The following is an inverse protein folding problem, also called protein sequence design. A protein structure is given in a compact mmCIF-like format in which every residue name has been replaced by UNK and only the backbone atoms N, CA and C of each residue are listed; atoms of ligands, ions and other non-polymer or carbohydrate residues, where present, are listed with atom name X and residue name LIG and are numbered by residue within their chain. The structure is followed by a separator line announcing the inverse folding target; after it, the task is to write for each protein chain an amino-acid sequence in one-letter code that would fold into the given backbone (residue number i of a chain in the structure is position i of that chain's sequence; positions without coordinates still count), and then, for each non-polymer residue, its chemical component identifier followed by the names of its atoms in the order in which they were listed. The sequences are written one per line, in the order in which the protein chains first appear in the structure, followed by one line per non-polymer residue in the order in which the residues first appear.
data_IF_951086698336
#
_entry.id   IF_951086698336
#
_cell.length_a   1.000
_cell.length_b   1.000
_cell.length_c   1.000
_cell.angle_alpha   90.00
_cell.angle_beta   90.00
_cell.angle_gamma   90.00
#
_symmetry.space_group_name_H-M   'P 1'
#
loop_
_entity.id
_entity.type
_entity.pdbx_description
1 polymer ?
#
# COMPACT_ATOMS: atom_id res chain seq x y z
N UNK A 1 13.06 -28.19 88.28
CA UNK A 1 12.72 -27.06 87.11
C UNK A 1 13.19 -27.25 86.34
N UNK A 2 13.20 -27.24 84.74
CA UNK A 2 11.93 -27.11 84.39
C UNK A 2 12.38 -28.08 83.28
N UNK A 3 10.84 -28.84 82.73
CA UNK A 3 10.71 -29.00 80.91
C UNK A 3 11.10 -28.11 79.78
N UNK A 4 11.38 -28.05 78.75
CA UNK A 4 11.13 -27.76 77.26
C UNK A 4 10.81 -28.61 76.47
N UNK A 5 10.16 -28.40 75.72
CA UNK A 5 9.63 -29.52 74.63
C UNK A 5 9.88 -29.43 73.13
N UNK A 6 10.20 -30.29 72.90
CA UNK A 6 10.62 -30.17 71.32
C UNK A 6 9.10 -29.73 70.18
N UNK A 7 9.44 -29.08 69.22
CA UNK A 7 8.65 -28.73 68.20
C UNK A 7 9.64 -28.19 67.22
N UNK A 8 9.06 -29.38 65.92
CA UNK A 8 9.85 -29.54 64.65
C UNK A 8 9.45 -28.72 63.92
N UNK A 9 9.96 -27.48 63.07
CA UNK A 9 8.93 -26.59 62.61
C UNK A 9 9.64 -27.35 60.83
N UNK A 10 8.51 -27.39 60.01
CA UNK A 10 8.73 -28.28 58.92
C UNK A 10 8.86 -26.86 58.04
N UNK A 11 9.93 -26.63 56.79
CA UNK A 11 10.25 -26.74 55.88
C UNK A 11 8.97 -26.21 54.75
N UNK A 12 7.85 -25.43 54.98
CA UNK A 12 7.34 -25.75 53.50
C UNK A 12 7.83 -24.49 52.42
N UNK A 13 8.14 -25.36 51.07
CA UNK A 13 8.68 -24.88 50.14
C UNK A 13 7.74 -24.51 49.14
N UNK A 14 7.19 -23.28 49.09
CA UNK A 14 6.22 -22.89 48.30
C UNK A 14 6.65 -22.32 47.18
N UNK A 15 6.93 -22.77 46.01
CA UNK A 15 6.64 -22.54 44.60
C UNK A 15 5.94 -21.92 44.10
N UNK A 16 6.13 -20.04 44.52
CA UNK A 16 5.18 -19.06 43.80
C UNK A 16 6.01 -18.80 42.38
N UNK A 17 5.66 -19.60 41.26
CA UNK A 17 5.20 -19.69 39.70
C UNK A 17 4.83 -18.27 39.39
N UNK A 18 6.29 -17.66 39.40
CA UNK A 18 5.93 -15.69 38.50
C UNK A 18 5.16 -16.25 37.25
N UNK A 19 4.44 -16.06 36.73
CA UNK A 19 3.93 -15.96 35.40
C UNK A 19 4.23 -14.68 35.03
N UNK A 20 5.42 -14.58 34.19
CA UNK A 20 5.97 -13.83 33.65
C UNK A 20 4.96 -13.31 32.50
N UNK A 21 3.78 -12.34 32.03
CA UNK A 21 3.26 -11.73 31.16
C UNK A 21 4.23 -10.94 30.51
N UNK A 22 4.67 -11.69 29.50
CA UNK A 22 5.64 -11.17 28.24
C UNK A 22 4.65 -9.94 27.99
N UNK A 23 5.02 -8.91 28.32
CA UNK A 23 4.60 -7.63 27.40
C UNK A 23 4.18 -7.82 26.03
N UNK A 24 3.21 -7.31 25.92
CA UNK A 24 2.51 -7.32 24.39
C UNK A 24 3.88 -5.36 23.80
N UNK A 25 5.05 -6.32 23.33
CA UNK A 25 5.67 -5.12 22.98
C UNK A 25 4.58 -4.03 21.90
N UNK A 26 4.77 -2.19 22.24
CA UNK A 26 4.03 -2.06 21.21
C UNK A 26 4.74 -1.96 19.91
N UNK A 27 4.00 -2.47 18.85
CA UNK A 27 4.25 -2.92 17.80
C UNK A 27 4.70 -1.65 17.32
N UNK A 28 5.63 -1.18 16.68
CA UNK A 28 6.80 0.03 16.51
C UNK A 28 5.85 -0.81 14.56
N UNK A 29 5.50 0.68 14.44
CA UNK A 29 5.06 0.75 12.44
C UNK A 29 6.09 -0.04 11.77
N UNK A 30 7.18 0.49 11.82
CA UNK A 30 8.36 0.07 11.48
C UNK A 30 8.51 -1.30 11.07
N UNK A 31 8.27 -2.48 12.00
CA UNK A 31 8.40 -3.53 12.01
C UNK A 31 7.66 -4.25 10.97
N UNK A 32 8.10 -4.98 10.06
CA UNK A 32 7.53 -5.74 8.92
C UNK A 32 6.79 -7.09 9.98
N UNK A 33 5.94 -7.30 9.25
CA UNK A 33 4.93 -8.60 9.45
C UNK A 33 4.81 -8.95 8.75
N UNK A 34 4.45 -11.16 9.20
CA UNK A 34 3.69 -11.42 7.88
C UNK A 34 2.45 -11.12 6.81
N UNK A 35 2.54 -11.30 5.79
CA UNK A 35 1.78 -11.45 4.87
C UNK A 35 -0.11 -12.00 5.62
N UNK A 36 -0.97 -11.28 5.64
CA UNK A 36 -2.90 -11.71 6.23
C UNK A 36 -3.10 -12.87 5.79
N UNK A 37 -3.86 -13.52 5.87
CA UNK A 37 -4.75 -14.76 5.31
C UNK A 37 -5.47 -14.35 4.39
N UNK A 38 -6.25 -13.00 4.40
CA UNK A 38 -6.72 -11.86 3.61
C UNK A 38 -6.56 -10.97 4.21
N UNK A 39 -7.42 -10.15 2.81
CA UNK A 39 -7.29 -8.46 2.72
C UNK A 39 -8.64 -8.26 2.31
N UNK A 40 -9.35 -7.31 2.93
CA UNK A 40 -10.25 -6.57 3.05
C UNK A 40 -10.42 -5.86 1.77
N UNK A 41 -9.32 -5.05 1.46
CA UNK A 41 -9.00 -4.21 0.24
C UNK A 41 -7.86 -3.89 -0.69
N UNK A 42 -7.89 -3.37 -1.72
CA UNK A 42 -6.89 -3.06 -2.38
C UNK A 42 -6.45 -2.09 -2.90
N UNK A 43 -5.28 -1.34 -2.97
CA UNK A 43 -5.38 0.31 -3.80
C UNK A 43 -4.27 0.31 -4.97
N UNK A 44 -4.59 1.28 -5.74
CA UNK A 44 -2.66 1.36 -6.31
C UNK A 44 -2.51 3.10 -7.10
N UNK A 45 -1.66 3.34 -6.50
CA UNK A 45 -1.24 4.57 -7.74
C UNK A 45 -0.05 4.72 -8.60
N UNK A 46 -0.52 5.12 -9.31
CA UNK A 46 0.24 5.60 -10.50
C UNK A 46 0.52 7.37 -9.78
N UNK A 47 2.50 7.12 -10.20
CA UNK A 47 3.22 8.29 -9.32
C UNK A 47 4.15 8.45 -10.23
N UNK A 48 3.86 10.84 -10.99
CA UNK A 48 4.59 10.68 -11.87
C UNK A 48 5.47 12.42 -11.10
N UNK A 49 5.90 12.78 -12.05
CA UNK A 49 6.58 13.81 -11.32
C UNK A 49 6.05 15.37 -11.20
N UNK A 50 5.12 15.55 -12.16
CA UNK A 50 3.72 16.29 -12.70
C UNK A 50 2.54 16.62 -11.59
N UNK A 51 2.90 15.55 -10.57
CA UNK A 51 1.80 15.44 -9.72
C UNK A 51 2.33 15.84 -8.50
N UNK A 52 3.32 16.51 -8.37
CA UNK A 52 4.08 16.87 -7.21
C UNK A 52 3.69 18.46 -6.72
N UNK A 53 3.14 18.61 -5.21
CA UNK A 53 2.55 19.70 -4.85
C UNK A 53 3.69 19.63 -3.40
N UNK A 54 3.55 21.36 -3.05
CA UNK A 54 4.60 21.44 -2.28
C UNK A 54 4.14 21.79 -0.55
N UNK A 55 4.74 22.09 -0.04
CA UNK A 55 3.86 22.02 1.29
C UNK A 55 2.59 23.40 1.10
N UNK A 56 3.27 24.27 0.65
CA UNK A 56 2.16 25.38 0.56
C UNK A 56 0.80 25.28 -0.62
N UNK A 57 0.92 24.15 -0.93
CA UNK A 57 0.06 24.02 -1.51
C UNK A 57 0.05 24.03 -3.47
N UNK A 58 1.02 24.38 -3.88
CA UNK A 58 1.44 25.16 -5.19
C UNK A 58 2.63 23.86 -5.77
N UNK A 59 2.03 24.00 -7.35
CA UNK A 59 2.46 22.67 -7.76
C UNK A 59 4.40 22.88 -8.01
N UNK A 60 5.01 21.46 -7.69
CA UNK A 60 6.49 21.94 -7.65
C UNK A 60 7.09 20.29 -8.77
N UNK A 61 8.11 20.84 -8.94
CA UNK A 61 8.86 19.96 -9.95
C UNK A 61 8.97 18.69 -9.57
N UNK A 62 8.30 17.61 -9.65
CA UNK A 62 9.22 15.92 -9.42
C UNK A 62 10.45 16.03 -10.48
N UNK A 63 10.98 14.45 -10.11
CA UNK A 63 12.06 14.53 -10.57
C UNK A 63 11.92 13.89 -12.17
N UNK A 64 12.51 14.59 -13.27
CA UNK A 64 12.14 14.46 -14.76
C UNK A 64 12.43 12.89 -15.08
N UNK A 65 11.44 12.73 -15.62
CA UNK A 65 11.69 10.89 -16.34
C UNK A 65 11.31 9.81 -15.47
N UNK A 66 11.15 10.21 -13.83
CA UNK A 66 10.59 9.21 -12.76
C UNK A 66 9.37 8.78 -12.89
N UNK A 67 9.16 7.87 -12.62
CA UNK A 67 7.52 7.10 -12.31
C UNK A 67 7.41 6.46 -11.16
N UNK A 68 6.62 5.79 -10.47
CA UNK A 68 6.36 5.10 -9.59
C UNK A 68 5.34 4.60 -9.85
N UNK A 69 4.76 3.16 -9.20
CA UNK A 69 4.22 1.72 -9.12
C UNK A 69 4.01 1.93 -7.74
N UNK A 70 2.89 2.49 -6.90
CA UNK A 70 2.11 1.87 -5.52
C UNK A 70 1.15 0.68 -5.38
N UNK A 71 1.97 -0.48 -4.79
CA UNK A 71 0.25 -1.14 -4.47
C UNK A 71 0.30 -1.70 -3.12
N UNK A 72 -0.93 -1.63 -2.76
CA UNK A 72 -1.36 -1.65 -1.10
C UNK A 72 -2.20 -2.58 -1.05
N UNK A 73 -2.22 -4.12 -0.76
CA UNK A 73 -3.34 -4.86 0.18
C UNK A 73 -3.51 -4.32 1.46
N UNK A 74 -4.91 -4.54 1.97
CA UNK A 74 -5.19 -4.09 3.37
C UNK A 74 -6.00 -4.96 3.76
N UNK A 75 -6.00 -5.08 4.96
CA UNK A 75 -6.71 -6.28 5.56
C UNK A 75 -6.70 -4.93 7.00
N UNK A 76 -7.69 -4.10 7.30
CA UNK A 76 -8.27 -3.08 8.21
C UNK A 76 -8.99 -3.82 9.32
N UNK A 77 -9.68 -4.90 9.21
CA UNK A 77 -9.86 -6.05 10.54
C UNK A 77 -8.59 -6.09 11.35
N UNK A 78 -7.39 -6.12 11.10
CA UNK A 78 -5.95 -6.52 11.70
C UNK A 78 -4.99 -5.30 11.78
N UNK A 79 -5.23 -4.11 10.89
CA UNK A 79 -4.85 -3.37 10.75
C UNK A 79 -3.16 -3.28 10.09
N UNK A 80 -3.27 -4.27 9.45
CA UNK A 80 -1.80 -4.84 8.10
C UNK A 80 -2.15 -3.97 6.77
N UNK A 81 -1.05 -3.67 6.36
CA UNK A 81 -0.85 -3.22 5.08
C UNK A 81 0.22 -3.65 4.82
N UNK A 82 -0.43 -4.42 3.22
CA UNK A 82 1.20 -4.96 2.40
C UNK A 82 1.38 -4.22 1.18
N UNK A 83 2.81 -3.71 0.96
CA UNK A 83 2.64 -2.75 0.15
C UNK A 83 3.70 -3.83 -1.04
N UNK A 84 3.81 -3.24 -2.28
CA UNK A 84 4.55 -3.33 -3.58
C UNK A 84 4.70 -1.90 -4.26
N UNK A 85 6.14 -1.49 -4.16
CA UNK A 85 6.21 0.04 -4.37
C UNK A 85 7.75 -0.26 -5.41
N UNK A 86 7.61 0.56 -6.89
CA UNK A 86 8.64 0.24 -7.90
C UNK A 86 8.81 1.60 -8.16
N UNK A 87 9.94 2.06 -8.27
CA UNK A 87 10.40 3.24 -9.28
C UNK A 87 11.24 3.21 -9.77
N UNK A 88 11.08 3.99 -11.13
CA UNK A 88 11.94 3.84 -11.88
C UNK A 88 12.57 5.27 -12.40
N UNK A 89 14.00 6.14 -12.59
CA UNK A 89 14.03 7.03 -13.10
C UNK A 89 14.56 7.87 -11.32
N UNK A 90 13.69 7.46 -10.29
CA UNK A 90 14.19 7.87 -9.21
C UNK A 90 15.58 7.85 -8.46
N UNK A 91 16.37 8.92 -7.74
CA UNK A 91 17.41 9.19 -7.53
C UNK A 91 17.99 9.33 -6.53
N UNK A 92 18.21 8.13 -5.31
CA UNK A 92 18.72 8.68 -4.11
C UNK A 92 19.91 9.31 -3.85
N UNK A 93 20.62 10.09 -2.52
CA UNK A 93 19.72 9.20 -1.51
C UNK A 93 18.55 10.01 -1.16
N UNK A 94 17.96 9.54 -0.71
CA UNK A 94 16.31 9.63 0.05
C UNK A 94 16.71 10.73 1.35
N UNK A 95 15.56 11.79 1.18
CA UNK A 95 15.99 12.83 2.47
C UNK A 95 14.53 13.23 2.95
N UNK A 96 13.64 13.37 4.08
CA UNK A 96 12.41 13.32 4.68
C UNK A 96 12.98 14.09 6.16
N UNK A 97 11.68 14.97 6.59
CA UNK A 97 11.61 15.21 7.84
C UNK A 97 10.88 13.54 8.51
N UNK A 98 10.21 13.01 8.13
CA UNK A 98 9.62 11.43 8.31
C UNK A 98 10.34 10.47 8.83
N UNK A 99 10.29 9.39 9.23
CA UNK A 99 11.51 8.25 9.98
C UNK A 99 11.82 7.77 8.20
N UNK A 100 11.41 7.72 7.24
CA UNK A 100 11.86 6.95 5.90
C UNK A 100 10.98 8.65 4.84
N UNK A 101 11.46 8.14 3.88
CA UNK A 101 11.21 9.62 2.35
C UNK A 101 10.17 8.85 1.48
N UNK A 102 9.03 7.58 2.00
CA UNK A 102 8.20 7.15 1.08
C UNK A 102 6.80 6.97 2.12
N UNK A 103 5.78 7.34 1.39
CA UNK A 103 4.67 7.78 2.41
C UNK A 103 3.45 7.57 1.57
N UNK A 104 2.50 6.75 3.03
CA UNK A 104 0.86 7.50 2.21
C UNK A 104 0.60 8.55 3.19
N UNK A 105 -0.09 9.64 1.99
CA UNK A 105 -0.60 10.57 3.32
C UNK A 105 -2.03 10.59 3.02
N UNK A 106 -2.31 11.58 3.97
CA UNK A 106 -4.01 12.15 3.55
C UNK A 106 -4.11 13.32 3.19
N UNK A 107 -4.74 13.80 2.23
CA UNK A 107 -5.36 14.63 1.58
C UNK A 107 -5.92 14.40 0.06
N UNK A 108 -7.03 14.89 -0.31
CA UNK A 108 -7.71 14.95 -1.99
C UNK A 108 -6.43 15.29 -2.85
N UNK A 109 -6.21 14.88 -4.25
CA UNK A 109 -5.72 15.34 -5.27
C UNK A 109 -5.52 17.14 -5.24
N UNK A 110 -3.84 17.48 -5.62
CA UNK A 110 -4.01 18.83 -5.50
C UNK A 110 -3.37 19.44 -4.21
N UNK A 111 -3.56 18.90 -3.03
CA UNK A 111 -3.24 19.17 -1.32
C UNK A 111 -2.43 18.61 -1.06
N UNK A 112 -1.53 18.89 -0.24
CA UNK A 112 -0.77 18.77 0.43
C UNK A 112 -1.43 18.27 1.99
N UNK A 113 -0.90 17.24 2.49
CA UNK A 113 -1.53 16.49 3.60
C UNK A 113 -0.29 15.80 4.53
N UNK A 114 -0.97 15.74 6.10
CA UNK A 114 0.52 14.87 6.76
C UNK A 114 0.77 13.88 6.07
N UNK A 115 1.65 13.51 6.33
CA UNK A 115 2.15 11.82 6.10
C UNK A 115 1.18 11.03 7.31
N UNK A 116 0.42 9.54 6.82
CA UNK A 116 -0.10 8.71 7.74
C UNK A 116 1.13 7.57 7.99
N UNK A 117 1.46 7.08 6.90
CA UNK A 117 2.39 5.99 7.21
C UNK A 117 3.85 6.19 6.17
N UNK A 118 4.58 5.90 7.56
CA UNK A 118 5.89 6.08 6.61
C UNK A 118 6.18 4.63 6.44
N UNK A 119 6.82 4.39 4.64
CA UNK A 119 6.86 2.78 4.50
C UNK A 119 8.40 2.77 4.22
N UNK A 120 9.20 1.82 4.45
CA UNK A 120 10.35 1.71 3.90
C UNK A 120 10.92 2.31 2.63
N UNK A 121 12.12 2.46 2.10
CA UNK A 121 12.36 3.32 0.91
C UNK A 121 12.91 2.24 -0.09
N UNK A 122 12.57 2.67 -1.11
CA UNK A 122 12.86 1.54 -2.66
C UNK A 122 14.17 1.13 -2.21
N UNK A 123 14.46 0.23 -2.51
CA UNK A 123 16.36 -0.04 -2.92
C UNK A 123 16.79 -0.50 -4.21
N UNK A 124 17.59 -0.32 -4.73
CA UNK A 124 17.60 -1.04 -6.34
C UNK A 124 17.97 -2.73 -6.22
N UNK A 125 16.86 -2.95 -7.21
CA UNK A 125 17.29 -4.50 -7.00
C UNK A 125 18.20 -5.48 -7.98
N UNK A 126 19.14 -4.36 -8.13
CA UNK A 126 20.34 -4.53 -9.60
C UNK A 126 20.25 -4.49 -10.87
N UNK A 127 18.63 -4.48 -11.24
CA UNK A 127 18.30 -3.97 -12.72
C UNK A 127 18.50 -2.35 -12.88
N UNK A 128 18.27 -1.45 -11.65
CA UNK A 128 18.45 -0.16 -11.84
C UNK A 128 17.24 0.57 -11.56
N UNK A 129 16.26 -0.45 -10.85
CA UNK A 129 14.76 -0.25 -10.35
C UNK A 129 15.25 -0.01 -8.92
N UNK A 130 14.37 0.62 -8.56
CA UNK A 130 14.01 0.84 -7.14
C UNK A 130 13.07 0.18 -6.46
N UNK A 131 13.08 -0.49 -5.48
CA UNK A 131 11.60 -1.80 -5.02
C UNK A 131 11.74 -1.76 -3.63
N UNK A 132 10.89 -1.82 -3.48
CA UNK A 132 10.32 -2.23 -1.82
C UNK A 132 8.60 -3.13 -1.68
N UNK A 133 9.20 -4.06 -0.81
CA UNK A 133 7.90 -4.98 -0.50
C UNK A 133 7.83 -5.51 0.84
N UNK A 134 6.78 -6.00 1.45
CA UNK A 134 6.48 -6.30 2.62
C UNK A 134 5.30 -5.61 3.07
N UNK A 135 5.00 -6.21 4.92
CA UNK A 135 3.66 -5.86 5.22
C UNK A 135 4.06 -4.69 6.54
N UNK A 136 3.04 -3.91 7.04
CA UNK A 136 3.21 -3.31 8.30
C UNK A 136 1.96 -3.30 8.72
N UNK A 137 1.94 -2.91 9.95
CA UNK A 137 0.96 -3.14 11.17
C UNK A 137 0.19 -2.29 12.07
N UNK A 138 -0.73 -1.71 11.95
CA UNK A 138 -0.79 -0.43 12.86
C UNK A 138 -0.69 -1.07 14.55
N UNK A 139 -0.78 0.30 15.22
CA UNK A 139 -0.89 1.28 15.08
C UNK A 139 0.71 2.06 14.61
N UNK A 140 0.34 3.21 13.38
CA UNK A 140 1.08 3.34 12.38
C UNK A 140 1.81 4.90 13.21
N UNK A 141 3.13 4.95 12.84
CA UNK A 141 3.82 6.28 13.18
C UNK A 141 4.56 7.08 12.25
N UNK A 142 4.53 8.11 11.73
CA UNK A 142 5.84 8.68 10.99
C UNK A 142 7.09 9.64 11.41
N UNK A 143 7.34 9.72 12.71
CA UNK A 143 7.96 10.33 13.05
C UNK A 143 7.90 12.22 13.05
N UNK A 144 6.94 12.49 12.50
CA UNK A 144 6.90 13.74 12.61
C UNK A 144 5.24 14.37 13.08
N UNK A 145 5.58 15.79 14.10
CA UNK A 145 4.72 15.61 15.38
C UNK A 145 4.62 17.02 15.20
N UNK A 146 4.58 18.31 14.09
CA UNK A 146 4.52 19.61 14.35
C UNK A 146 3.63 20.29 15.86
N UNK A 147 2.61 19.78 15.94
CA UNK A 147 1.81 20.11 16.85
C UNK A 147 1.74 19.26 18.40
N UNK A 148 3.13 18.37 18.77
CA UNK A 148 3.78 17.37 19.65
C UNK A 148 2.80 16.41 19.54
N UNK A 149 1.69 15.50 18.26
CA UNK A 149 1.46 14.25 18.69
C UNK A 149 1.89 13.98 17.15
N UNK A 150 2.48 12.78 16.56
CA UNK A 150 2.52 12.05 15.77
C UNK A 150 1.12 11.73 14.46
N UNK A 151 2.33 12.22 13.07
CA UNK A 151 0.83 12.34 12.32
C UNK A 151 0.18 10.98 11.89
N UNK A 152 1.37 10.23 12.23
CA UNK A 152 0.47 8.27 12.47
C UNK A 152 -0.71 8.12 13.08
N UNK A 153 0.09 9.14 14.54
CA UNK A 153 -1.16 8.79 15.78
C UNK A 153 -2.78 8.65 15.37
N UNK A 154 -3.72 7.55 15.45
CA UNK A 154 -4.90 7.98 15.51
C UNK A 154 -5.26 7.53 14.14
N UNK A 155 -4.28 7.29 13.08
CA UNK A 155 -4.80 6.79 11.66
C UNK A 155 -4.99 5.37 11.60
N UNK A 156 -5.60 5.14 11.54
CA UNK A 156 -6.62 3.65 10.91
C UNK A 156 -6.56 3.04 9.20
N UNK A 157 -6.87 1.97 8.94
CA UNK A 157 -6.59 1.32 7.45
C UNK A 157 -8.08 1.67 7.47
N UNK A 158 -9.15 1.66 7.78
CA UNK A 158 -10.29 1.38 7.41
C UNK A 158 -10.67 2.87 6.63
N UNK A 159 -9.62 4.30 7.18
CA UNK A 159 -9.48 5.34 6.34
C UNK A 159 -9.51 5.63 5.04
N UNK A 160 -8.48 4.72 4.78
CA UNK A 160 -8.08 4.32 3.28
C UNK A 160 -9.51 3.66 2.58
N UNK A 161 -10.42 2.61 3.16
CA UNK A 161 -11.15 2.34 2.31
C UNK A 161 -12.83 3.06 2.29
N UNK A 162 -12.60 3.89 3.18
CA UNK A 162 -13.81 4.76 2.97
C UNK A 162 -13.47 5.59 2.04
N UNK A 163 -12.52 6.20 2.05
CA UNK A 163 -12.25 7.41 1.11
C UNK A 163 -10.97 7.00 0.16
N UNK A 164 -10.57 6.53 -0.70
CA UNK A 164 -9.07 6.19 -0.91
C UNK A 164 -8.71 7.54 -1.97
N UNK A 165 -9.90 8.32 -2.58
CA UNK A 165 -9.47 9.34 -3.18
C UNK A 165 -8.45 10.65 -2.01
N UNK A 166 -8.93 10.85 -0.86
CA UNK A 166 -8.10 11.12 0.34
C UNK A 166 -7.29 11.15 0.75
N UNK A 167 -6.47 9.78 -0.66
CA UNK A 167 -5.05 9.40 0.16
C UNK A 167 -3.96 9.53 -1.30
N UNK A 168 -2.86 9.97 -0.85
CA UNK A 168 -2.07 9.86 -1.81
C UNK A 168 -0.82 9.35 -1.57
N UNK A 169 0.01 8.66 -2.49
CA UNK A 169 1.60 8.32 -1.96
C UNK A 169 3.05 9.12 -2.87
N UNK A 170 3.92 9.20 -2.32
CA UNK A 170 5.06 10.08 -2.63
C UNK A 170 6.35 9.35 -2.41
N UNK A 171 7.41 9.27 -3.06
CA UNK A 171 8.85 9.57 -2.51
C UNK A 171 9.81 10.67 -3.01
N UNK A 172 10.65 10.77 -1.90
CA UNK A 172 11.55 11.99 -1.82
C UNK A 172 12.54 11.94 -1.57
N UNK A 173 13.48 12.63 -2.51
CA UNK A 173 14.64 12.42 -2.30
C UNK A 173 15.31 13.64 -1.95
N UNK A 174 16.68 13.89 -2.17
CA UNK A 174 17.89 15.09 -1.06
C UNK A 174 17.35 16.10 -2.43
N UNK A 175 17.50 15.61 -3.98
CA UNK A 175 17.47 16.64 -5.04
C UNK A 175 15.71 16.94 -5.25
N UNK A 176 15.05 16.44 -4.54
CA UNK A 176 13.41 16.61 -4.80
C UNK A 176 12.65 16.46 -3.32
N UNK A 177 12.79 17.51 -2.50
CA UNK A 177 12.73 17.19 -1.29
C UNK A 177 10.68 17.49 -0.93
N UNK A 178 9.98 18.60 -1.96
CA UNK A 178 9.00 18.27 -2.25
C UNK A 178 8.21 16.69 -2.61
N UNK A 179 9.21 15.97 -3.25
CA UNK A 179 8.69 15.11 -3.79
C UNK A 179 9.37 14.76 -5.20
N UNK A 180 10.20 13.39 -5.20
CA UNK A 180 10.01 12.86 -6.58
C UNK A 180 9.36 12.85 -7.80
N UNK A 181 7.84 11.90 -6.72
CA UNK A 181 7.04 11.83 -7.81
C UNK A 181 5.89 11.28 -6.62
N UNK A 182 4.49 12.01 -7.36
CA UNK A 182 3.45 11.27 -6.67
C UNK A 182 2.28 10.91 -7.23
N UNK A 183 1.63 9.81 -6.36
CA UNK A 183 -0.03 9.80 -6.97
C UNK A 183 -1.10 9.49 -5.98
N UNK A 184 -2.45 9.76 -6.66
CA UNK A 184 -3.48 9.63 -6.06
C UNK A 184 -3.77 7.91 -5.37
N UNK A 185 -4.76 7.13 -4.49
CA UNK A 185 -4.95 5.91 -4.52
C UNK A 185 -6.31 6.29 -5.39
N UNK A 186 -6.03 5.02 -5.51
CA UNK A 186 -7.47 4.42 -6.78
C UNK A 186 -7.68 2.73 -6.09
N UNK A 187 -9.10 2.36 -5.68
CA UNK A 187 -9.41 1.09 -5.33
C UNK A 187 -8.77 0.65 -6.70
N UNK A 188 -8.73 -1.00 -6.30
CA UNK A 188 -8.83 -1.74 -7.16
C UNK A 188 -9.09 -3.62 -6.77
N UNK A 189 -9.35 -4.73 -7.47
CA UNK A 189 -9.78 -5.57 -6.89
C UNK A 189 -9.18 -6.40 -6.33
N UNK A 190 -9.45 -6.86 -4.87
CA UNK A 190 -8.70 -7.92 -3.76
C UNK A 190 -8.11 -9.25 -5.10
N UNK A 191 -7.45 -9.20 -5.21
CA UNK A 191 -7.02 -10.68 -6.11
C UNK A 191 -5.97 -10.25 -7.62
N UNK A 192 -5.64 -9.11 -7.57
CA UNK A 192 -4.65 -8.73 -8.25
C UNK A 192 -5.50 -7.51 -9.46
N UNK A 193 -4.24 -6.64 -9.91
CA UNK A 193 -3.60 -6.73 -11.31
C UNK A 193 -2.65 -7.52 -11.09
N UNK A 194 -2.80 -8.73 -11.72
CA UNK A 194 -1.64 -9.82 -11.56
C UNK A 194 -0.64 -9.07 -12.48
N UNK A 195 0.54 -8.42 -11.74
CA UNK A 195 1.63 -8.59 -12.15
C UNK A 195 2.49 -9.60 -13.18
N UNK A 196 2.22 -9.38 -14.32
CA UNK A 196 2.75 -10.89 -15.38
C UNK A 196 3.02 -11.80 -15.12
N UNK A 197 2.00 -13.20 -14.20
CA UNK A 197 2.38 -14.37 -14.59
C UNK A 197 1.20 -14.93 -15.59
N UNK A 198 1.67 -15.70 -16.73
CA UNK A 198 0.68 -15.51 -17.91
C UNK A 198 -0.14 -16.78 -17.18
N UNK A 199 -1.59 -16.54 -17.52
CA UNK A 199 -2.71 -17.48 -17.00
C UNK A 199 -3.24 -18.28 -18.08
N UNK A 200 -2.22 -19.31 -18.39
CA UNK A 200 -2.93 -20.68 -19.18
C UNK A 200 -4.45 -20.97 -18.82
N UNK A 201 -5.29 -20.53 -19.67
CA UNK A 201 -6.82 -20.96 -18.78
C UNK A 201 -6.89 -22.42 -19.18
N UNK A 202 -7.01 -22.69 -17.74
CA UNK A 202 -7.88 -23.71 -17.32
C UNK A 202 -8.93 -23.67 -17.96
N UNK A 203 -9.11 -24.44 -19.23
CA UNK A 203 -10.40 -24.77 -19.26
C UNK A 203 -11.17 -26.26 -19.17
N UNK A 204 -11.53 -26.22 -18.15
CA UNK A 204 -12.54 -27.39 -17.35
C UNK A 204 -13.40 -27.64 -18.49
N UNK A 205 -13.49 -28.03 -19.01
CA UNK A 205 -14.25 -29.39 -19.72
C UNK A 205 -15.78 -29.06 -19.05
N UNK A 206 -16.12 -29.03 -20.11
CA UNK A 206 -17.75 -29.50 -20.70
C UNK A 206 -17.97 -29.92 -22.09
N UNK A 207 -18.96 -31.22 -22.51
CA UNK A 207 -18.19 -32.21 -23.62
C UNK A 207 -18.63 -31.99 -25.28
N UNK A 208 -17.82 -32.83 -26.03
CA UNK A 208 -18.10 -32.65 -27.48
C UNK A 208 -19.72 -33.11 -27.94
N UNK A 209 -19.88 -32.52 -28.89
CA UNK A 209 -21.30 -32.69 -29.58
C UNK A 209 -20.62 -32.03 -30.69
N UNK A 210 -20.67 -33.26 -31.89
CA UNK A 210 -20.58 -33.20 -33.26
C UNK A 210 -21.65 -32.44 -33.75
N UNK A 211 -21.32 -31.62 -35.05
CA UNK A 211 -22.22 -31.55 -36.34
C UNK A 211 -21.39 -30.53 -36.97
N UNK A 212 -20.58 -31.50 -37.96
CA UNK A 212 -20.02 -30.01 -39.27
C UNK A 212 -20.98 -30.38 -40.57
N UNK A 213 -21.17 -29.14 -40.79
CA UNK A 213 -21.37 -29.22 -42.21
C UNK A 213 -21.28 -27.57 -42.72
N UNK A 214 -20.57 -28.31 -43.75
CA UNK A 214 -19.64 -27.13 -44.82
C UNK A 214 -20.77 -26.16 -45.29
N UNK A 215 -20.93 -25.47 -46.46
CA UNK A 215 -21.62 -24.83 -47.05
C UNK A 215 -20.99 -23.57 -47.63
N UNK A 216 -20.18 -23.51 -49.14
CA UNK A 216 -19.76 -22.35 -49.74
C UNK A 216 -20.96 -21.66 -49.91
N UNK A 217 -20.13 -19.90 -49.98
CA UNK A 217 -20.61 -19.37 -51.08
C UNK A 217 -21.78 -18.42 -51.45
N UNK A 218 -21.98 -17.10 -51.38
CA UNK A 218 -22.10 -16.33 -52.74
C UNK A 218 -22.73 -14.78 -52.17
N UNK A 219 -22.31 -14.10 -53.58
CA UNK A 219 -22.01 -12.59 -53.15
C UNK A 219 -23.52 -11.98 -53.12
N UNK A 220 -23.77 -11.00 -52.80
CA UNK A 220 -24.91 -9.95 -52.50
C UNK A 220 -24.14 -7.84 -52.36
N UNK A 221 -24.78 -7.57 -53.59
CA UNK A 221 -24.29 -6.22 -53.29
C UNK A 221 -25.75 -4.94 -53.09
N UNK A 222 -25.19 -3.77 -52.98
CA UNK A 222 -25.99 -2.55 -52.79
C UNK A 222 -26.44 -2.11 -51.36
N UNK A 223 -26.50 -0.84 -50.89
CA UNK A 223 -26.49 0.32 -51.19
C UNK A 223 -27.51 1.20 -50.56
N UNK A 224 -27.24 2.42 -49.87
CA UNK A 224 -27.68 3.58 -49.82
C UNK A 224 -27.03 4.62 -48.98
N UNK A 225 -26.92 5.32 -49.63
CA UNK A 225 -26.55 7.16 -49.20
C UNK A 225 -27.75 8.21 -48.19
N UNK A 226 -27.42 8.56 -47.79
CA UNK A 226 -28.07 9.53 -47.10
C UNK A 226 -27.61 10.61 -46.41
N UNK A 227 -26.31 11.47 -47.11
CA UNK A 227 -26.28 12.91 -46.84
C UNK A 227 -27.44 13.84 -46.37
N UNK A 228 -27.66 14.43 -45.27
CA UNK A 228 -27.95 15.86 -44.84
C UNK A 228 -27.60 16.75 -44.59
N UNK A 229 -26.95 17.62 -45.44
CA UNK A 229 -26.69 19.01 -45.17
C UNK A 229 -27.44 19.78 -44.77
N UNK A 230 -27.59 20.74 -43.23
CA UNK A 230 -28.15 21.65 -42.87
C UNK A 230 -27.83 22.67 -43.20
N UNK A 231 -27.99 23.93 -43.82
CA UNK A 231 -27.04 25.42 -44.16
C UNK A 231 -27.79 26.35 -43.25
N UNK A 232 -27.44 27.17 -42.65
CA UNK A 232 -27.56 28.17 -41.90
C UNK A 232 -27.42 29.49 -42.71
N UNK A 233 -27.86 30.54 -43.21
CA UNK A 233 -27.49 31.73 -43.53
C UNK A 233 -26.75 32.79 -42.84
#
# INVERSE_FOLDING_TARGET
MSRTTLVRTAVVAGAAGALALTGAGTAAAETEVPEPASFTSAFTAMATPDMVVDPDGAAAPGEPGATGTFTYRINSDTEVICYDIRLDGVTPPYQSPAKTATHIHEAPAGRPGPPRIALPNPEDDGSGRLVSEGCLQGPFTTGVAPNGTDTGDGFTLDQIEADPSAFFTDTHTSAYVAGAVRGQLTAVPVGGVATGAGGTADDDGAPAGLAALAGAAVLGTAGAVALRRTRRQ
#
